data_IF_772735992242
#
_entry.id   IF_772735992242
#
_cell.length_a   1.000
_cell.length_b   1.000
_cell.length_c   1.000
_cell.angle_alpha   90.00
_cell.angle_beta   90.00
_cell.angle_gamma   90.00
#
_symmetry.space_group_name_H-M   'P 1'
#
loop_
_entity.id
_entity.type
_entity.pdbx_description
1 polymer ?
#
# COMPACT_ATOMS: atom_id res chain seq x y z
N UNK A 1 63.29 -6.36 -8.47
CA UNK A 1 62.63 -7.56 -8.25
C UNK A 1 61.23 -6.95 -7.47
N UNK A 2 61.77 -6.01 -6.37
CA UNK A 2 60.67 -5.12 -5.66
C UNK A 2 59.86 -4.44 -6.47
N UNK A 3 59.89 -3.74 -7.47
CA UNK A 3 59.42 -3.23 -8.56
C UNK A 3 57.94 -4.10 -8.93
N UNK A 4 58.24 -5.57 -9.65
CA UNK A 4 57.35 -6.37 -9.94
C UNK A 4 56.48 -6.94 -8.80
N UNK A 5 56.94 -7.09 -7.45
CA UNK A 5 56.24 -6.98 -6.10
C UNK A 5 54.99 -6.60 -6.20
N UNK A 6 55.41 -5.24 -6.25
CA UNK A 6 54.58 -3.43 -5.84
C UNK A 6 53.24 -3.58 -6.91
N UNK A 7 53.74 -4.11 -8.49
CA UNK A 7 52.70 -3.92 -9.31
C UNK A 7 52.02 -5.37 -8.98
N UNK A 8 52.23 -6.30 -9.02
CA UNK A 8 51.66 -7.68 -8.39
C UNK A 8 50.62 -7.04 -7.13
N UNK A 9 50.92 -6.53 -6.31
CA UNK A 9 50.17 -6.45 -4.98
C UNK A 9 49.36 -5.57 -5.62
N UNK A 10 49.68 -3.96 -6.27
CA UNK A 10 48.48 -2.69 -6.97
C UNK A 10 47.31 -3.89 -7.53
N UNK A 11 47.82 -4.79 -8.46
CA UNK A 11 46.55 -5.40 -9.89
C UNK A 11 46.32 -6.07 -8.68
N UNK A 12 46.11 -7.11 -7.71
CA UNK A 12 45.52 -7.81 -6.72
C UNK A 12 44.53 -6.96 -6.09
N UNK A 13 45.06 -5.75 -5.48
CA UNK A 13 43.97 -4.62 -4.84
C UNK A 13 43.18 -4.12 -5.94
N UNK A 14 43.67 -3.58 -7.15
CA UNK A 14 42.15 -3.14 -8.36
C UNK A 14 41.81 -4.46 -8.56
N UNK A 15 41.57 -5.51 -8.67
CA UNK A 15 40.80 -6.41 -8.85
C UNK A 15 39.76 -6.11 -7.86
N UNK A 16 40.04 -6.71 -6.43
CA UNK A 16 39.69 -6.75 -5.51
C UNK A 16 38.36 -5.37 -5.72
N UNK A 17 39.00 -4.39 -5.41
CA UNK A 17 37.92 -3.15 -5.20
C UNK A 17 37.39 -3.06 -6.19
N UNK A 18 37.36 -4.02 -7.75
CA UNK A 18 36.39 -3.87 -9.04
C UNK A 18 35.31 -4.63 -8.86
N UNK A 19 35.83 -6.04 -8.23
CA UNK A 19 34.81 -7.09 -7.52
C UNK A 19 33.43 -6.55 -7.07
N UNK A 20 34.41 -5.99 -5.56
CA UNK A 20 33.62 -5.30 -4.60
C UNK A 20 32.52 -4.46 -5.36
N UNK A 21 33.33 -3.24 -6.17
CA UNK A 21 32.20 -2.44 -6.38
C UNK A 21 30.97 -2.81 -7.41
N UNK A 22 31.26 -3.36 -8.26
CA UNK A 22 30.19 -4.81 -8.89
C UNK A 22 29.15 -5.63 -7.77
N UNK A 23 29.67 -6.17 -7.16
CA UNK A 23 28.77 -6.66 -6.10
C UNK A 23 28.03 -5.74 -5.20
N UNK A 24 28.46 -4.70 -4.83
CA UNK A 24 27.77 -3.56 -3.69
C UNK A 24 26.80 -2.88 -4.71
N UNK A 25 26.70 -2.92 -5.52
CA UNK A 25 25.89 -2.29 -6.86
C UNK A 25 24.49 -3.51 -6.92
N UNK A 26 25.45 -4.77 -6.73
CA UNK A 26 24.36 -5.81 -7.17
C UNK A 26 23.49 -5.99 -5.99
N UNK A 27 23.96 -6.04 -4.96
CA UNK A 27 23.14 -6.11 -3.69
C UNK A 27 22.21 -4.98 -3.68
N UNK A 28 22.39 -3.57 -3.67
CA UNK A 28 21.59 -2.80 -3.78
C UNK A 28 19.92 -2.94 -4.94
N UNK A 29 20.15 -3.58 -5.72
CA UNK A 29 19.31 -4.05 -6.64
C UNK A 29 18.42 -5.21 -5.66
N UNK A 30 19.10 -5.84 -5.86
CA UNK A 30 18.42 -7.37 -5.22
C UNK A 30 17.04 -6.50 -4.08
N UNK A 31 18.04 -6.03 -3.15
CA UNK A 31 17.31 -5.08 -1.84
C UNK A 31 15.91 -3.95 -2.37
N UNK A 32 16.45 -3.19 -3.79
CA UNK A 32 15.49 -1.96 -3.91
C UNK A 32 14.25 -2.91 -5.11
N UNK A 33 14.37 -4.20 -5.31
CA UNK A 33 13.07 -5.47 -5.64
C UNK A 33 12.79 -5.17 -4.59
N UNK A 34 13.18 -6.28 -3.46
CA UNK A 34 12.24 -6.35 -2.48
C UNK A 34 11.63 -5.60 -2.16
N UNK A 35 11.89 -4.44 -1.40
CA UNK A 35 11.15 -3.50 -1.08
C UNK A 35 10.09 -2.71 -2.31
N UNK A 36 10.28 -2.63 -3.74
CA UNK A 36 8.87 -2.47 -4.57
C UNK A 36 8.31 -3.61 -4.49
N UNK A 37 8.50 -4.83 -4.27
CA UNK A 37 7.36 -6.04 -4.13
C UNK A 37 6.45 -5.88 -3.00
N UNK A 38 7.19 -5.50 -1.68
CA UNK A 38 6.62 -5.36 -0.28
C UNK A 38 6.08 -3.86 -0.72
N UNK A 39 6.26 -2.88 -1.31
CA UNK A 39 5.36 -1.67 -1.57
C UNK A 39 4.34 -1.79 -2.42
N UNK A 40 4.25 -2.70 -3.15
CA UNK A 40 3.05 -2.97 -4.23
C UNK A 40 1.89 -3.77 -4.12
N UNK A 41 2.21 -4.79 -2.91
CA UNK A 41 1.40 -5.52 -1.89
C UNK A 41 0.67 -4.37 -0.94
N UNK A 42 1.66 -3.77 -0.11
CA UNK A 42 1.09 -2.70 0.63
C UNK A 42 -0.29 -1.48 -0.07
N UNK A 43 0.11 -1.14 -0.83
CA UNK A 43 -0.53 -0.26 -1.94
C UNK A 43 -1.79 -0.70 -2.64
N UNK A 44 -2.00 -1.94 -2.45
CA UNK A 44 -2.99 -2.81 -3.19
C UNK A 44 -3.86 -2.87 -1.99
N UNK A 45 -3.75 -3.30 -0.80
CA UNK A 45 -4.24 -3.40 0.55
C UNK A 45 -4.66 -2.22 1.11
N UNK A 46 -3.91 -1.22 0.84
CA UNK A 46 -4.75 0.39 1.78
C UNK A 46 -5.80 0.52 -0.10
N UNK A 47 -5.34 0.26 -1.30
CA UNK A 47 -6.44 0.44 -2.32
C UNK A 47 -7.86 -0.58 -1.82
N UNK A 48 -8.31 -1.67 -1.32
CA UNK A 48 -8.76 -2.49 -1.28
C UNK A 48 -9.50 -1.97 -0.19
N UNK A 49 -8.95 -1.44 1.11
CA UNK A 49 -9.38 -0.89 2.26
C UNK A 49 -10.24 0.35 2.40
N UNK A 50 -9.29 1.30 1.31
CA UNK A 50 -10.39 2.55 1.23
C UNK A 50 -11.51 2.33 0.09
N UNK A 51 -12.00 1.19 -0.58
CA UNK A 51 -12.93 0.92 -1.39
C UNK A 51 -13.88 -0.17 -0.53
N UNK A 52 -13.63 -0.76 0.14
CA UNK A 52 -14.45 -0.65 1.47
C UNK A 52 -14.83 -0.11 2.49
N UNK A 53 -13.99 0.86 2.87
CA UNK A 53 -14.57 1.80 3.51
C UNK A 53 -15.40 3.02 2.90
N UNK A 54 -15.28 3.01 1.72
CA UNK A 54 -16.54 3.63 0.55
C UNK A 54 -17.61 2.76 0.56
N UNK A 55 -17.89 1.20 0.60
CA UNK A 55 -18.71 0.32 0.20
C UNK A 55 -19.56 0.80 1.24
N UNK A 56 -19.21 0.36 2.76
CA UNK A 56 -19.06 0.67 4.21
C UNK A 56 -20.18 2.17 4.37
N UNK A 57 -19.43 3.38 4.00
CA UNK A 57 -19.92 4.50 3.73
C UNK A 57 -21.27 4.96 3.16
N UNK A 58 -21.46 3.74 1.72
CA UNK A 58 -22.26 3.85 0.74
C UNK A 58 -23.64 3.16 1.55
N UNK A 59 -23.57 2.19 2.06
CA UNK A 59 -24.70 0.97 2.66
C UNK A 59 -25.03 2.02 4.21
N UNK A 60 -24.09 2.77 4.64
CA UNK A 60 -24.53 3.41 6.07
C UNK A 60 -25.46 4.90 5.23
N UNK A 61 -25.19 5.15 4.30
CA UNK A 61 -25.91 6.33 3.40
C UNK A 61 -27.46 6.58 4.03
N UNK A 62 -27.79 7.49 4.89
CA UNK A 62 -29.02 8.00 5.19
C UNK A 62 -29.73 7.64 3.69
N UNK A 63 -29.40 7.90 2.41
CA UNK A 63 -30.58 8.23 1.37
C UNK A 63 -30.71 6.60 0.33
N UNK A 64 -29.91 5.50 1.19
CA UNK A 64 -30.56 4.56 0.77
C UNK A 64 -31.36 3.63 1.52
N UNK A 65 -31.14 4.08 2.83
CA UNK A 65 -31.75 3.43 4.31
C UNK A 65 -33.29 3.88 3.82
N UNK A 66 -33.54 5.14 3.25
CA UNK A 66 -34.60 6.62 3.45
C UNK A 66 -35.39 5.30 1.44
N UNK A 67 -34.45 5.34 0.85
CA UNK A 67 -35.29 4.57 -0.76
C UNK A 67 -35.52 3.05 -0.22
N UNK A 68 -34.57 2.31 1.01
CA UNK A 68 -35.43 0.78 1.25
C UNK A 68 -36.49 1.02 2.03
N UNK A 69 -36.55 2.36 3.24
CA UNK A 69 -37.56 2.31 3.88
C UNK A 69 -39.21 2.88 2.95
N UNK A 70 -39.07 3.55 2.21
CA UNK A 70 -39.92 4.23 1.37
C UNK A 70 -40.44 3.00 0.41
N UNK A 71 -39.43 2.17 -0.22
CA UNK A 71 -40.01 1.73 -1.67
C UNK A 71 -40.13 -0.16 -1.62
N UNK A 72 -39.20 -0.15 -0.47
CA UNK A 72 -39.45 -2.01 0.00
C UNK A 72 -40.15 -2.09 1.07
N UNK A 73 -40.24 -1.56 1.76
CA UNK A 73 -40.68 -1.62 3.63
C UNK A 73 -42.13 -1.24 3.22
N UNK A 74 -42.00 -0.27 2.74
CA UNK A 74 -43.50 0.74 2.61
C UNK A 74 -43.95 2.08 3.38
N UNK A 75 -42.33 2.02 4.28
CA UNK A 75 -42.87 3.25 5.49
C UNK A 75 -42.61 4.77 4.71
N UNK A 76 -43.55 5.32 4.71
CA UNK A 76 -44.26 6.78 4.97
C UNK A 76 -43.66 7.40 5.98
N UNK A 77 -43.27 8.72 5.63
CA UNK A 77 -42.99 9.84 6.50
C UNK A 77 -43.96 10.24 7.65
N UNK A 78 -44.20 9.74 9.13
CA UNK A 78 -45.41 9.72 10.21
C UNK A 78 -46.02 11.17 9.97
N UNK A 79 -46.88 11.52 10.01
CA UNK A 79 -48.19 13.14 9.85
C UNK A 79 -47.58 13.07 11.33
N UNK A 80 -47.64 14.90 11.19
CA UNK A 80 -47.84 16.13 11.90
C UNK A 80 -48.41 15.11 13.73
N UNK A 81 -49.51 14.29 13.31
CA UNK A 81 -50.47 13.73 14.21
C UNK A 81 -49.78 12.66 15.13
N UNK A 82 -48.68 11.66 14.59
CA UNK A 82 -48.13 10.19 14.91
C UNK A 82 -47.06 10.54 16.00
N UNK A 83 -46.44 11.43 16.08
CA UNK A 83 -44.88 12.01 16.34
C UNK A 83 -45.40 12.02 18.31
N UNK A 84 -44.98 10.84 18.89
CA UNK A 84 -44.80 11.32 20.67
C UNK A 84 -43.40 11.40 20.95
N UNK A 85 -43.46 12.98 21.50
CA UNK A 85 -42.14 13.53 21.55
C UNK A 85 -42.31 12.44 23.36
N UNK A 86 -41.14 11.26 23.45
CA UNK A 86 -40.43 11.18 25.03
C UNK A 86 -39.96 11.34 25.20
N UNK A 87 -40.16 12.15 26.52
CA UNK A 87 -38.87 12.60 27.10
C UNK A 87 -38.15 12.32 28.10
#
# INVERSE_FOLDING_TARGET
LDIFRFLMICMILFTIVSVFHVWSRFKLVDLNLRISESSRSLKQAEQEQKRLMLEVASLRTPGRIDAIAKGELGMALPTEQQIVLVK
#
